data_IF_526885119690
#
_entry.id   IF_526885119690
#
_cell.length_a   1.000
_cell.length_b   1.000
_cell.length_c   1.000
_cell.angle_alpha   90.00
_cell.angle_beta   90.00
_cell.angle_gamma   90.00
#
_symmetry.space_group_name_H-M   'P 1'
#
loop_
_entity.id
_entity.type
_entity.pdbx_description
1 polymer ?
#
# COMPACT_ATOMS: atom_id res chain seq x y z
N UNK A 1 6.09 14.95 -1.16
CA UNK A 1 6.37 15.03 0.67
C UNK A 1 4.72 14.99 1.24
N UNK A 2 4.69 13.76 2.36
CA UNK A 2 3.68 13.49 3.24
C UNK A 2 3.46 15.18 3.68
N UNK A 3 2.55 16.05 3.20
CA UNK A 3 2.10 16.93 3.22
C UNK A 3 1.58 17.68 4.68
N UNK A 4 2.49 17.39 5.82
CA UNK A 4 2.79 17.86 6.91
C UNK A 4 3.48 19.14 7.17
N UNK A 5 3.41 20.03 7.64
CA UNK A 5 4.13 21.69 7.98
C UNK A 5 5.19 21.25 8.43
N UNK A 6 6.53 21.63 7.90
CA UNK A 6 7.73 21.33 8.91
C UNK A 6 7.67 21.89 10.09
N UNK A 7 7.33 22.41 10.81
CA UNK A 7 7.04 22.77 12.26
C UNK A 7 6.52 21.60 12.42
N UNK A 8 5.55 21.09 12.43
CA UNK A 8 4.57 19.91 12.97
C UNK A 8 5.38 18.63 12.75
N UNK A 9 5.86 18.06 11.59
CA UNK A 9 7.19 17.56 11.61
C UNK A 9 7.79 17.46 13.25
N UNK A 10 8.91 18.34 13.42
CA UNK A 10 9.75 18.42 14.58
C UNK A 10 8.95 18.01 16.05
N UNK A 11 7.57 18.13 15.56
CA UNK A 11 6.61 17.89 17.00
C UNK A 11 6.47 16.78 17.16
N UNK A 12 6.39 15.94 16.38
CA UNK A 12 5.68 14.73 16.34
C UNK A 12 6.03 13.53 17.02
N UNK A 13 5.77 12.94 17.72
CA UNK A 13 6.61 11.64 18.56
C UNK A 13 7.51 10.95 17.31
N UNK A 14 8.36 9.67 17.52
CA UNK A 14 8.93 8.98 16.88
C UNK A 14 7.58 7.95 16.48
N UNK A 15 6.67 7.57 17.04
CA UNK A 15 5.99 6.59 16.73
C UNK A 15 4.91 6.89 15.49
N UNK A 16 4.49 8.38 15.71
CA UNK A 16 3.40 9.28 14.59
C UNK A 16 4.40 9.51 12.89
N UNK A 17 5.74 9.70 13.36
CA UNK A 17 6.61 9.56 12.03
C UNK A 17 6.23 8.61 11.29
N UNK A 18 6.56 7.13 12.11
CA UNK A 18 6.59 6.00 11.42
C UNK A 18 5.35 6.00 11.05
N UNK A 19 4.11 5.96 11.52
CA UNK A 19 2.64 6.03 10.89
C UNK A 19 2.35 6.54 9.53
N UNK A 20 2.96 7.31 9.76
CA UNK A 20 2.65 8.62 9.12
C UNK A 20 3.72 7.94 7.63
N UNK A 21 4.67 7.74 7.44
CA UNK A 21 5.37 6.91 6.60
C UNK A 21 4.95 5.73 6.26
N UNK A 22 4.36 4.74 7.12
CA UNK A 22 4.00 3.54 6.52
C UNK A 22 2.44 3.83 5.93
N UNK A 23 1.81 4.52 6.24
CA UNK A 23 0.77 5.03 5.80
C UNK A 23 0.49 5.66 4.55
N UNK A 24 1.54 6.91 4.18
CA UNK A 24 2.11 6.89 3.13
C UNK A 24 2.67 6.06 1.71
N UNK A 25 3.03 5.12 2.75
CA UNK A 25 3.48 4.47 1.61
C UNK A 25 2.44 3.38 1.33
N UNK A 26 1.94 2.70 2.22
CA UNK A 26 0.78 2.03 1.51
C UNK A 26 -0.47 3.06 0.71
N UNK A 27 -0.67 4.22 0.71
CA UNK A 27 -1.50 4.68 -0.42
C UNK A 27 -0.86 4.86 -1.70
N UNK A 28 0.47 5.18 -1.87
CA UNK A 28 1.22 5.40 -2.65
C UNK A 28 2.64 4.78 -3.55
N UNK A 29 2.31 3.42 -2.93
CA UNK A 29 3.00 2.56 -3.11
C UNK A 29 1.53 1.52 -4.26
N UNK A 30 1.26 1.56 -5.45
CA UNK A 30 0.43 0.98 -5.65
C UNK A 30 1.22 -0.60 -5.91
N UNK A 31 0.55 -1.31 -4.55
CA UNK A 31 0.94 -2.73 -4.97
C UNK A 31 0.57 -2.87 -6.16
N UNK A 32 1.24 -2.92 -7.31
CA UNK A 32 1.23 -3.78 -7.93
C UNK A 32 0.77 -5.04 -8.32
N UNK A 33 -0.33 -5.21 -8.12
CA UNK A 33 -1.12 -6.61 -8.24
C UNK A 33 -0.35 -6.95 -9.69
N UNK A 34 0.32 -8.14 -8.59
CA UNK A 34 1.70 -8.42 -9.99
C UNK A 34 0.52 -9.17 -11.36
N UNK A 35 0.77 -8.77 -12.28
CA UNK A 35 -0.32 -9.04 -13.59
C UNK A 35 -0.74 -10.75 -13.50
N UNK A 36 -1.70 -11.20 -13.07
CA UNK A 36 -2.03 -12.31 -12.66
C UNK A 36 -1.55 -13.24 -13.50
N UNK A 37 -1.12 -14.33 -12.61
CA UNK A 37 -0.38 -15.74 -13.57
C UNK A 37 -1.01 -16.86 -14.06
N UNK A 38 -0.67 -17.24 -15.06
CA UNK A 38 -1.55 -17.97 -16.05
C UNK A 38 -2.16 -19.50 -14.43
N UNK A 39 -1.38 -19.68 -14.01
CA UNK A 39 -1.86 -20.67 -13.07
C UNK A 39 -3.02 -20.45 -12.06
N UNK A 40 -2.87 -18.89 -11.66
CA UNK A 40 -3.92 -17.85 -10.70
C UNK A 40 -4.99 -18.03 -11.46
N UNK A 41 -4.93 -17.75 -12.75
CA UNK A 41 -6.23 -17.78 -13.79
C UNK A 41 -7.10 -19.18 -13.80
N UNK A 42 -6.06 -19.99 -13.94
CA UNK A 42 -6.48 -21.71 -14.39
C UNK A 42 -7.88 -21.77 -13.03
N UNK A 43 -7.27 -22.06 -11.81
CA UNK A 43 -7.38 -21.96 -10.88
C UNK A 43 -9.37 -20.88 -10.65
N UNK A 44 -9.08 -19.96 -10.88
CA UNK A 44 -10.57 -18.81 -11.26
C UNK A 44 -11.63 -19.46 -12.03
N UNK A 45 -10.73 -19.98 -13.45
CA UNK A 45 -11.34 -20.61 -14.34
C UNK A 45 -12.19 -21.96 -14.04
N UNK A 46 -11.51 -22.78 -13.34
CA UNK A 46 -12.21 -24.11 -12.51
C UNK A 46 -13.03 -23.95 -11.45
N UNK A 47 -13.31 -23.01 -10.21
CA UNK A 47 -14.14 -22.60 -9.13
C UNK A 47 -14.80 -21.89 -10.05
N UNK A 48 -15.63 -21.15 -10.86
CA UNK A 48 -16.14 -20.12 -11.56
C UNK A 48 -16.83 -20.91 -13.06
N UNK A 49 -17.25 -22.10 -12.92
CA UNK A 49 -17.76 -22.61 -14.53
C UNK A 49 -19.01 -22.23 -14.71
N UNK A 50 -18.88 -20.84 -15.10
CA UNK A 50 -20.32 -20.47 -15.87
C UNK A 50 -19.73 -19.82 -17.57
#
# INVERSE_FOLDING_TARGET
>A
MIGIQPSEFWELSPLEIYSAISGFKEFHAVEKEAPMDQDRLKELMELYPD
#
